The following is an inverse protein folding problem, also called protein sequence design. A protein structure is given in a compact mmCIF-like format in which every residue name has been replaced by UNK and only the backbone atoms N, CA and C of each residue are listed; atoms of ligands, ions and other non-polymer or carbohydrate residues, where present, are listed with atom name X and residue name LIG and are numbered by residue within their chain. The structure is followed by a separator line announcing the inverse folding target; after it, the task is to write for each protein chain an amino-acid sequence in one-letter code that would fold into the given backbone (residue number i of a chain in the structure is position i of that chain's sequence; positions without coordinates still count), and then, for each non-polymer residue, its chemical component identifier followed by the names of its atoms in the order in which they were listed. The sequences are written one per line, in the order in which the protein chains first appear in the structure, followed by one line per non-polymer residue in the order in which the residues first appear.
data_IF_112885101944
#
_entry.id   IF_112885101944
#
_cell.length_a   1.000
_cell.length_b   1.000
_cell.length_c   1.000
_cell.angle_alpha   90.00
_cell.angle_beta   90.00
_cell.angle_gamma   90.00
#
_symmetry.space_group_name_H-M   'P 1'
#
loop_
_entity.id
_entity.type
_entity.pdbx_description
1 polymer ?
#
# COMPACT_ATOMS: atom_id res chain seq x y z
N UNK A 1 7.52 -9.21 29.08
CA UNK A 1 6.28 -9.01 27.55
C UNK A 1 6.36 -7.85 27.41
N UNK A 2 6.73 -8.09 26.09
CA UNK A 2 7.21 -6.72 25.70
C UNK A 2 5.95 -5.76 24.90
N UNK A 3 5.79 -4.85 24.69
CA UNK A 3 4.63 -4.01 24.34
C UNK A 3 4.45 -3.84 23.09
N UNK A 4 4.25 -3.85 22.24
CA UNK A 4 3.93 -3.40 20.52
C UNK A 4 2.27 -2.56 20.39
N UNK A 5 2.65 -1.28 20.35
CA UNK A 5 1.45 -0.36 19.93
C UNK A 5 1.38 0.18 18.69
N UNK A 6 0.86 -0.43 17.39
CA UNK A 6 0.49 0.24 16.30
C UNK A 6 -0.12 0.64 15.97
N UNK A 7 0.00 2.36 14.90
CA UNK A 7 -1.47 2.96 14.84
C UNK A 7 -1.32 3.20 12.71
N UNK A 8 -2.96 2.86 12.55
CA UNK A 8 -2.92 3.11 11.67
C UNK A 8 -4.60 3.41 11.84
N UNK A 9 -4.91 4.16 10.30
CA UNK A 9 -5.87 4.49 9.90
C UNK A 9 -7.35 3.39 10.19
N UNK A 10 -6.84 2.36 9.75
CA UNK A 10 -7.93 0.89 9.66
C UNK A 10 -6.99 -0.12 10.68
N UNK A 11 -7.85 -1.04 11.52
CA UNK A 11 -7.25 -2.48 11.41
C UNK A 11 -7.62 -3.44 10.75
N UNK A 12 -6.95 -4.29 9.83
CA UNK A 12 -7.30 -5.20 9.75
C UNK A 12 -7.96 -5.32 8.27
N UNK A 13 -8.10 -4.25 7.88
CA UNK A 13 -8.73 -3.43 6.58
C UNK A 13 -8.00 -2.85 5.51
N UNK A 14 -8.48 -3.02 4.58
CA UNK A 14 -7.22 -2.59 3.26
C UNK A 14 -5.93 -3.16 3.52
N UNK A 15 -4.76 -2.68 2.72
CA UNK A 15 -3.71 -3.31 2.45
C UNK A 15 -2.82 -2.66 4.06
N UNK A 16 -2.92 -1.54 4.15
CA UNK A 16 -2.15 -0.86 5.11
C UNK A 16 -2.61 -1.75 6.77
N UNK A 17 -4.14 -1.77 7.07
CA UNK A 17 -4.42 -2.41 8.08
C UNK A 17 -4.24 -4.05 8.08
N UNK A 18 -4.35 -4.76 7.21
CA UNK A 18 -4.12 -6.04 6.82
C UNK A 18 -2.22 -6.14 7.56
N UNK A 19 -1.22 -5.65 6.50
CA UNK A 19 0.00 -5.33 7.09
C UNK A 19 0.01 -5.52 8.35
N UNK A 20 -0.45 -4.08 9.51
CA UNK A 20 -0.09 -3.74 10.66
C UNK A 20 -0.70 -5.28 11.38
N UNK A 21 -2.32 -5.95 10.82
CA UNK A 21 -2.63 -7.22 11.33
C UNK A 21 -1.59 -8.10 11.60
N UNK A 22 -0.58 -8.29 10.27
CA UNK A 22 0.21 -9.45 9.94
C UNK A 22 1.05 -9.58 11.06
N UNK A 23 1.90 -7.90 11.12
CA UNK A 23 3.22 -7.62 11.94
C UNK A 23 2.33 -7.77 13.48
N UNK A 24 1.43 -7.57 13.68
CA UNK A 24 0.93 -7.85 14.93
C UNK A 24 0.54 -9.12 15.19
N UNK A 25 0.39 -10.06 14.38
CA UNK A 25 0.27 -11.45 14.72
C UNK A 25 1.74 -11.98 14.68
N UNK A 26 2.63 -11.84 14.11
CA UNK A 26 3.94 -12.41 14.15
C UNK A 26 4.65 -11.74 15.70
N UNK A 27 4.40 -10.43 16.17
CA UNK A 27 4.75 -10.20 17.43
C UNK A 27 4.19 -10.83 18.29
N UNK A 28 2.85 -11.39 18.35
CA UNK A 28 1.83 -12.22 19.27
C UNK A 28 2.25 -13.35 19.35
N UNK A 29 2.85 -14.26 17.89
CA UNK A 29 3.19 -15.87 17.54
C UNK A 29 4.78 -15.28 18.50
N UNK A 30 5.58 -14.53 18.57
CA UNK A 30 6.86 -14.25 19.56
C UNK A 30 7.10 -13.75 20.86
N UNK A 31 5.72 -13.72 21.65
CA UNK A 31 5.79 -13.63 23.01
C UNK A 31 5.30 -12.42 23.45
N UNK A 32 5.13 -10.99 22.24
CA UNK A 32 5.04 -9.70 22.58
C UNK A 32 3.24 -9.47 22.93
N UNK A 33 2.84 -8.43 23.31
CA UNK A 33 1.50 -7.87 23.69
C UNK A 33 1.55 -7.05 22.75
N UNK A 34 0.73 -6.92 21.63
CA UNK A 34 0.16 -6.29 20.50
C UNK A 34 -1.06 -5.80 20.24
N UNK A 35 -1.08 -4.19 20.13
CA UNK A 35 -2.20 -3.68 20.23
C UNK A 35 -2.21 -3.06 18.59
N UNK A 36 -3.87 -2.43 18.04
CA UNK A 36 -4.02 -1.62 16.44
C UNK A 36 -4.49 -0.51 17.49
N UNK A 37 -3.56 0.79 17.10
CA UNK A 37 -5.04 2.21 17.40
C UNK A 37 -5.33 2.36 16.09
N UNK A 38 -7.00 2.68 15.65
CA UNK A 38 -7.11 2.79 14.33
C UNK A 38 -8.06 4.06 14.59
N UNK A 39 -8.88 4.49 13.63
CA UNK A 39 -9.65 5.78 13.11
C UNK A 39 -10.59 5.51 12.74
N UNK A 40 -10.99 4.54 11.96
CA UNK A 40 -11.87 4.53 10.90
C UNK A 40 -12.41 3.07 10.99
N UNK A 41 -12.31 2.26 9.69
CA UNK A 41 -12.78 0.97 9.52
C UNK A 41 -11.66 -0.29 10.18
N UNK A 42 -12.52 -1.50 11.07
CA UNK A 42 -11.98 -2.21 10.82
C UNK A 42 -12.74 -4.12 10.61
N UNK A 43 -11.51 -4.89 10.53
CA UNK A 43 -12.30 -6.11 10.80
C UNK A 43 -11.73 -6.85 11.89
N UNK A 44 -12.24 -8.14 11.98
CA UNK A 44 -11.94 -9.01 13.30
C UNK A 44 -10.43 -9.40 13.36
N UNK A 45 -10.14 -9.36 14.60
CA UNK A 45 -8.32 -9.04 14.41
C UNK A 45 -7.54 -9.87 15.96
N UNK A 46 -7.08 -10.48 15.91
CA UNK A 46 -5.97 -10.96 16.99
C UNK A 46 -5.19 -10.06 17.70
N UNK A 47 -4.69 -9.04 17.57
CA UNK A 47 -4.49 -7.77 17.90
C UNK A 47 -5.46 -6.88 19.26
N UNK A 48 -5.19 -6.31 20.36
CA UNK A 48 -6.04 -5.68 21.28
C UNK A 48 -6.34 -4.62 20.19
N UNK A 49 -7.69 -4.27 19.87
CA UNK A 49 -8.02 -2.72 19.23
C UNK A 49 -8.52 -1.56 19.93
N UNK A 50 -7.84 -0.24 19.77
CA UNK A 50 -7.65 0.83 20.45
C UNK A 50 -8.69 1.60 19.12
N UNK A 51 -9.78 1.91 19.54
CA UNK A 51 -10.68 3.21 18.75
C UNK A 51 -10.06 4.32 18.93
N UNK A 52 -9.95 5.39 17.80
CA UNK A 52 -9.37 6.62 18.16
C UNK A 52 -10.49 7.31 17.56
N UNK A 53 -11.21 8.13 18.63
CA UNK A 53 -12.37 9.38 18.59
C UNK A 53 -13.21 7.94 17.94
N UNK A 54 -14.74 9.50 17.47
CA UNK A 54 -16.20 8.75 17.05
C UNK A 54 -16.18 9.00 15.12
N UNK A 55 -17.28 8.59 14.97
CA UNK A 55 -17.75 8.84 13.59
C UNK A 55 -17.43 10.61 13.71
N UNK A 56 -17.77 11.34 14.30
CA UNK A 56 -18.52 12.44 14.52
C UNK A 56 -17.03 13.21 14.54
N UNK A 57 -15.83 12.79 15.16
CA UNK A 57 -14.11 13.60 15.68
C UNK A 57 -14.19 13.26 14.16
N UNK A 58 -14.22 12.51 13.18
CA UNK A 58 -13.85 11.55 11.30
C UNK A 58 -13.88 13.05 10.64
N UNK A 59 -15.76 12.92 11.18
CA UNK A 59 -15.92 13.94 10.21
C UNK A 59 -16.13 15.10 9.99
N UNK A 60 -15.59 15.88 11.77
CA UNK A 60 -15.28 17.20 11.75
C UNK A 60 -13.90 17.43 11.31
N UNK A 61 -12.90 16.47 11.44
CA UNK A 61 -11.78 16.62 10.86
C UNK A 61 -12.14 16.76 9.48
N UNK A 62 -12.94 15.92 8.80
CA UNK A 62 -12.96 15.68 7.73
C UNK A 62 -13.03 16.87 6.73
N UNK A 63 -14.09 18.02 7.54
CA UNK A 63 -14.41 19.03 6.88
C UNK A 63 -13.53 20.46 7.44
N UNK A 64 -12.59 20.29 8.29
CA UNK A 64 -11.73 21.20 8.84
C UNK A 64 -10.69 21.27 8.48
N UNK A 65 -9.77 19.67 7.74
CA UNK A 65 -8.86 20.08 6.66
C UNK A 65 -9.03 20.49 5.20
N UNK A 66 -10.76 19.97 5.27
CA UNK A 66 -10.87 20.50 3.62
C UNK A 66 -10.89 22.02 3.37
N UNK A 67 -10.60 22.99 4.46
CA UNK A 67 -11.13 24.20 4.37
C UNK A 67 -9.74 24.74 4.94
N UNK A 68 -8.67 24.33 5.81
CA UNK A 68 -8.01 24.54 6.34
C UNK A 68 -6.65 24.09 5.90
N UNK A 69 -6.93 22.82 4.74
CA UNK A 69 -5.52 22.04 4.50
C UNK A 69 -4.45 21.34 5.67
N UNK A 70 -5.21 21.06 6.85
CA UNK A 70 -4.75 21.03 8.00
C UNK A 70 -5.14 19.31 8.38
N UNK A 71 -4.72 18.54 7.37
CA UNK A 71 -4.97 16.78 7.56
C UNK A 71 -4.27 16.51 8.87
N UNK A 72 -4.57 15.55 9.43
CA UNK A 72 -3.63 15.36 10.86
C UNK A 72 -3.44 16.08 11.43
N UNK A 73 -4.03 17.36 11.84
CA UNK A 73 -3.73 18.33 12.90
C UNK A 73 -4.93 19.07 14.39
N UNK A 74 -6.45 18.19 13.19
CA UNK A 74 -7.38 17.76 14.03
C UNK A 74 -7.68 17.14 15.04
N UNK A 75 -9.20 16.81 15.11
CA UNK A 75 -9.50 15.75 16.50
C UNK A 75 -8.56 15.80 17.40
N UNK A 76 -8.83 16.68 18.45
CA UNK A 76 -7.40 17.16 19.57
C UNK A 76 -7.80 16.42 20.59
N UNK A 77 -9.89 16.46 21.13
CA UNK A 77 -10.07 15.62 21.90
C UNK A 77 -10.10 14.04 21.87
N UNK A 78 -10.44 13.89 20.77
CA UNK A 78 -9.81 11.85 20.40
C UNK A 78 -8.48 12.00 20.20
N UNK A 79 -7.67 12.50 20.69
CA UNK A 79 -5.94 12.14 20.32
C UNK A 79 -5.33 12.30 21.91
N UNK A 80 -6.13 13.39 23.10
CA UNK A 80 -6.34 13.59 24.01
C UNK A 80 -6.35 12.56 24.80
N UNK A 81 -7.84 11.48 24.84
CA UNK A 81 -8.39 10.53 25.38
C UNK A 81 -7.37 9.19 25.03
N UNK A 82 -6.70 9.44 23.88
CA UNK A 82 -5.73 8.28 23.43
C UNK A 82 -4.62 8.49 23.96
N UNK A 83 -3.94 9.54 24.11
CA UNK A 83 -2.46 9.55 25.20
C UNK A 83 -3.05 9.08 26.19
N UNK A 84 -3.65 9.15 27.09
CA UNK A 84 -4.00 8.36 28.62
C UNK A 84 -3.92 7.07 28.15
N UNK A 85 -4.61 6.57 27.26
CA UNK A 85 -4.93 4.96 27.18
C UNK A 85 -3.51 4.46 26.67
N UNK A 86 -2.32 5.84 26.07
CA UNK A 86 -1.37 5.14 26.16
C UNK A 86 -0.03 5.33 27.63
N UNK A 87 -0.55 6.13 28.27
CA UNK A 87 0.03 6.35 29.45
C UNK A 87 -0.58 5.06 30.58
N UNK A 88 -1.41 4.74 30.45
CA UNK A 88 -1.63 3.10 30.80
C UNK A 88 -1.32 1.71 30.34
N UNK A 89 -1.49 1.82 29.32
CA UNK A 89 -0.63 0.69 28.43
C UNK A 89 1.13 0.88 28.56
N UNK A 90 1.80 1.51 28.47
CA UNK A 90 3.24 1.91 28.72
C UNK A 90 3.74 0.90 27.53
N UNK A 91 3.70 0.90 26.22
CA UNK A 91 4.32 0.77 24.88
C UNK A 91 5.42 0.37 25.07
N UNK A 92 6.32 -0.44 24.97
CA UNK A 92 8.14 -0.52 24.86
C UNK A 92 8.26 0.14 23.21
N UNK A 93 7.40 0.13 22.30
CA UNK A 93 7.64 0.23 20.82
C UNK A 93 6.29 0.81 20.55
N UNK A 94 6.51 2.03 20.08
CA UNK A 94 5.21 2.62 18.70
C UNK A 94 5.46 2.34 17.29
N UNK A 95 4.45 1.60 16.59
CA UNK A 95 4.72 1.63 15.42
C UNK A 95 3.59 2.28 14.58
N UNK A 96 3.88 3.50 13.52
CA UNK A 96 3.52 4.08 12.75
C UNK A 96 3.26 3.65 11.69
N UNK A 97 2.10 3.80 11.33
CA UNK A 97 1.94 3.54 9.12
C UNK A 97 1.30 4.63 8.91
N UNK A 98 -0.29 4.23 8.29
CA UNK A 98 -0.99 5.55 7.91
C UNK A 98 -1.84 6.27 8.89
N UNK A 99 -1.05 7.56 9.66
CA UNK A 99 -1.64 8.29 10.52
C UNK A 99 -2.21 9.79 10.18
N UNK A 100 -2.27 9.71 9.09
CA UNK A 100 -2.95 10.68 8.03
C UNK A 100 -4.43 10.53 7.65
N UNK A 101 -5.59 11.22 7.42
CA UNK A 101 -6.90 10.68 7.00
C UNK A 101 -7.95 10.98 8.34
N UNK A 102 -8.16 11.86 8.89
CA UNK A 102 -8.34 12.37 9.66
C UNK A 102 -9.32 11.99 11.05
N UNK A 103 -8.63 11.07 11.83
CA UNK A 103 -8.14 10.74 13.15
C UNK A 103 -7.42 10.55 14.51
N UNK A 104 -6.48 11.53 14.18
CA UNK A 104 -5.69 11.54 14.57
C UNK A 104 -4.61 13.54 14.87
N UNK A 105 -4.58 13.67 15.88
CA UNK A 105 -3.79 14.81 15.74
C UNK A 105 -2.09 13.97 16.05
N UNK A 106 -1.29 14.16 14.97
CA UNK A 106 0.21 14.29 15.11
C UNK A 106 0.61 14.61 15.44
N UNK A 107 1.01 16.03 15.76
CA UNK A 107 1.22 17.33 17.02
C UNK A 107 1.50 16.72 18.08
N UNK A 108 0.40 16.73 18.56
CA UNK A 108 -0.03 15.94 20.25
C UNK A 108 0.51 14.93 20.20
N UNK A 109 0.67 13.80 19.29
CA UNK A 109 1.12 12.53 19.38
C UNK A 109 2.83 13.04 19.49
N UNK A 110 3.17 13.50 17.94
CA UNK A 110 4.50 13.89 18.03
C UNK A 110 5.42 13.96 19.65
N UNK A 111 4.79 14.91 20.48
CA UNK A 111 4.79 15.50 21.57
C UNK A 111 5.07 14.81 22.62
N UNK A 112 3.93 14.37 22.85
CA UNK A 112 4.16 12.68 23.61
C UNK A 112 4.78 11.66 23.78
N UNK A 113 5.39 11.18 22.24
CA UNK A 113 6.34 10.30 22.15
C UNK A 113 7.87 10.84 22.69
N UNK A 114 7.95 12.03 22.12
CA UNK A 114 9.30 12.95 22.47
C UNK A 114 9.34 13.14 23.58
N UNK A 115 8.78 13.37 24.88
CA UNK A 115 8.65 13.70 26.51
C UNK A 115 8.79 12.26 26.93
N UNK A 116 8.02 11.14 26.49
CA UNK A 116 8.43 9.85 27.11
C UNK A 116 9.52 9.10 26.79
N UNK A 117 10.24 9.68 25.12
CA UNK A 117 11.74 8.75 24.50
C UNK A 117 11.25 7.13 24.61
N UNK A 118 9.68 6.90 23.95
CA UNK A 118 9.62 5.51 23.20
C UNK A 118 9.88 5.47 22.07
N UNK A 119 11.05 4.40 21.55
CA UNK A 119 10.82 4.13 20.70
C UNK A 119 9.95 4.39 19.50
N UNK A 120 10.54 4.59 18.52
CA UNK A 120 9.46 5.05 17.03
C UNK A 120 9.68 3.95 15.78
N UNK A 121 9.21 3.23 15.56
CA UNK A 121 9.29 2.77 13.97
C UNK A 121 7.93 3.30 13.21
N UNK A 122 8.54 4.10 12.05
CA UNK A 122 7.40 4.44 11.29
C UNK A 122 7.76 3.78 9.62
N UNK A 123 6.42 2.43 9.52
CA UNK A 123 6.50 2.17 7.76
C UNK A 123 5.82 3.06 7.34
N UNK A 124 7.18 3.67 6.19
CA UNK A 124 6.30 4.33 4.81
C UNK A 124 5.37 3.70 3.90
N UNK A 125 4.28 3.57 3.91
CA UNK A 125 3.39 3.27 2.82
C UNK A 125 3.15 4.09 1.33
N UNK A 126 3.14 5.48 1.98
CA UNK A 126 3.47 6.30 1.08
C UNK A 126 4.12 7.70 1.53
N UNK A 127 4.59 8.61 1.23
CA UNK A 127 4.98 10.31 1.08
C UNK A 127 4.81 11.35 1.81
N UNK A 128 3.57 11.45 2.52
CA UNK A 128 2.80 12.24 2.82
C UNK A 128 3.56 12.54 4.32
N UNK A 129 4.79 11.97 4.97
CA UNK A 129 5.69 12.10 6.05
C UNK A 129 6.98 13.32 5.94
N UNK A 130 6.97 13.10 4.25
CA UNK A 130 8.05 13.91 3.85
C UNK A 130 7.48 15.42 2.65
N UNK A 131 5.73 15.36 2.76
CA UNK A 131 5.35 16.40 1.93
C UNK A 131 4.78 17.50 2.72
N UNK A 132 4.32 18.44 2.35
CA UNK A 132 3.20 19.14 2.97
C UNK A 132 1.59 19.17 3.08
N UNK A 133 1.48 17.43 1.68
CA UNK A 133 -0.02 17.42 1.74
C UNK A 133 -0.14 16.18 1.10
N UNK A 134 0.63 16.14 0.39
CA UNK A 134 -0.05 14.78 -0.96
C UNK A 134 0.85 13.47 -0.23
N UNK A 135 0.19 12.10 -0.41
CA UNK A 135 0.39 10.70 -0.53
C UNK A 135 1.55 10.57 -1.63
N UNK A 136 1.09 10.90 -2.72
CA UNK A 136 1.60 10.50 -4.13
C UNK A 136 2.14 12.32 -4.27
N UNK A 137 3.50 12.09 -5.06
CA UNK A 137 4.02 13.18 -5.42
C UNK A 137 3.49 13.66 -7.17
N UNK A 138 2.92 14.89 -7.48
CA UNK A 138 2.71 15.00 -8.99
C UNK A 138 3.59 14.60 -9.44
N UNK A 139 3.85 14.33 -10.89
CA UNK A 139 4.73 14.75 -11.67
C UNK A 139 5.40 15.64 -12.15
N UNK A 140 6.86 15.74 -11.78
CA UNK A 140 7.69 17.25 -12.20
C UNK A 140 7.71 18.11 -11.05
N UNK A 141 6.66 17.69 -10.02
CA UNK A 141 6.96 18.35 -8.57
C UNK A 141 8.20 18.08 -7.68
N UNK A 142 9.03 19.22 -7.12
CA UNK A 142 10.62 18.59 -6.42
C UNK A 142 10.46 19.32 -5.02
N UNK A 143 9.08 20.24 -4.99
CA UNK A 143 8.96 21.25 -3.55
C UNK A 143 8.97 20.96 -2.25
N UNK A 144 9.02 19.51 -2.57
CA UNK A 144 9.20 18.08 -1.30
C UNK A 144 10.24 18.06 -1.07
N UNK A 145 11.24 18.56 -1.59
CA UNK A 145 12.61 17.97 -0.92
C UNK A 145 13.27 19.23 -0.01
N UNK A 146 12.99 20.61 -0.33
CA UNK A 146 13.42 21.89 0.23
C UNK A 146 11.92 22.41 0.96
N UNK A 147 11.08 22.86 0.59
CA UNK A 147 9.99 23.31 1.07
C UNK A 147 9.06 23.36 -0.10
N UNK A 148 7.52 22.61 0.52
CA UNK A 148 6.17 22.78 -0.51
C UNK A 148 5.59 23.86 -0.14
N UNK A 149 5.04 24.33 -1.26
CA UNK A 149 4.09 25.48 -1.35
C UNK A 149 3.48 25.31 -3.07
N UNK A 150 2.74 25.95 -3.08
CA UNK A 150 1.36 26.12 -4.85
C UNK A 150 1.06 24.96 -4.33
N UNK A 151 0.68 24.27 -3.95
CA UNK A 151 0.28 22.61 -4.24
C UNK A 151 -0.68 23.04 -5.64
N UNK A 152 -0.21 21.69 -6.19
CA UNK A 152 -1.15 21.66 -7.50
C UNK A 152 -2.35 20.97 -7.01
N UNK A 153 -2.77 20.24 -5.89
CA UNK A 153 -3.21 19.16 -5.22
C UNK A 153 -4.25 19.55 -4.17
N UNK A 154 -4.12 21.43 -3.82
CA UNK A 154 -5.12 22.00 -2.81
C UNK A 154 -6.16 22.29 -4.37
N UNK A 155 -7.28 21.58 -2.97
CA UNK A 155 -8.67 22.13 -3.96
C UNK A 155 -9.33 23.45 -3.82
N UNK A 156 -9.81 23.74 -5.25
CA UNK A 156 -10.20 25.18 -5.39
C UNK A 156 -10.68 26.12 -4.25
N UNK A 157 -11.43 25.54 -3.16
CA UNK A 157 -11.37 26.49 -1.81
C UNK A 157 -10.97 26.22 -0.23
N UNK A 158 -10.07 25.01 -0.62
CA UNK A 158 -8.95 25.26 0.69
C UNK A 158 -7.60 26.05 0.23
N UNK A 159 -7.42 26.54 1.90
CA UNK A 159 -6.38 27.37 2.26
C UNK A 159 -5.29 25.90 1.57
N UNK A 160 -3.96 27.34 0.68
CA UNK A 160 -2.65 26.52 0.63
C UNK A 160 -1.30 26.09 2.21
N UNK A 161 -2.11 25.20 3.14
CA UNK A 161 -1.05 25.19 4.16
C UNK A 161 -0.11 24.47 4.06
N UNK A 162 0.43 24.19 2.97
CA UNK A 162 1.58 22.83 2.28
C UNK A 162 2.42 23.25 2.64
N UNK A 163 2.75 24.58 2.39
CA UNK A 163 4.43 25.41 3.51
C UNK A 163 4.68 24.93 5.06
N UNK A 164 3.37 25.76 5.59
CA UNK A 164 3.13 25.40 7.08
C UNK A 164 3.07 23.74 7.65
N UNK A 165 2.53 22.94 6.88
CA UNK A 165 2.26 21.54 7.09
C UNK A 165 3.59 21.05 7.00
N UNK A 166 4.46 21.00 6.04
CA UNK A 166 5.72 20.87 5.46
C UNK A 166 6.53 21.05 6.66
N UNK A 167 7.19 22.89 7.01
CA UNK A 167 8.01 22.60 8.16
C UNK A 167 7.57 22.24 9.79
N UNK A 168 6.28 21.96 9.35
CA UNK A 168 5.89 21.84 11.05
C UNK A 168 6.29 19.39 10.96
N UNK A 169 5.96 19.02 10.27
CA UNK A 169 6.28 17.83 10.29
C UNK A 169 7.65 17.51 10.14
N UNK A 170 8.66 18.39 9.31
CA UNK A 170 10.03 18.47 9.39
C UNK A 170 10.47 18.98 11.11
N UNK A 171 10.14 20.37 11.47
CA UNK A 171 10.22 20.07 12.61
C UNK A 171 10.04 18.87 13.75
N UNK A 172 9.00 18.72 13.83
CA UNK A 172 8.61 17.37 14.85
C UNK A 172 9.26 16.23 14.75
N UNK A 173 9.58 16.09 13.55
CA UNK A 173 10.36 14.46 13.21
C UNK A 173 11.56 14.68 13.38
N UNK A 174 11.95 15.86 13.33
CA UNK A 174 13.76 16.28 13.56
C UNK A 174 13.41 16.25 15.24
N UNK A 175 12.53 16.38 16.42
CA UNK A 175 12.94 16.35 17.14
C UNK A 175 12.12 14.95 17.86
N UNK A 176 11.82 14.23 17.30
CA UNK A 176 12.18 12.30 17.93
C UNK A 176 13.07 11.61 17.80
N UNK A 177 13.99 11.72 18.74
CA UNK A 177 15.22 11.08 19.10
C UNK A 177 15.42 10.01 18.33
N UNK A 178 14.64 8.45 18.73
CA UNK A 178 14.65 7.48 18.66
C UNK A 178 13.72 7.08 17.55
N UNK A 179 13.57 7.72 16.97
CA UNK A 179 12.61 7.66 15.02
C UNK A 179 13.26 6.88 14.38
N UNK A 180 13.03 5.27 13.66
CA UNK A 180 13.58 4.36 12.69
C UNK A 180 12.64 4.60 11.37
N UNK A 181 12.98 4.88 10.52
CA UNK A 181 11.73 4.90 8.97
C UNK A 181 12.42 3.64 8.75
N UNK A 182 10.84 3.25 8.41
CA UNK A 182 10.48 1.56 7.25
C UNK A 182 10.25 1.71 5.81
N UNK A 183 10.98 2.24 5.11
CA UNK A 183 10.08 2.51 3.78
C UNK A 183 9.69 0.62 3.04
N UNK A 184 8.97 0.69 2.55
CA UNK A 184 8.16 -0.76 1.63
C UNK A 184 9.13 -0.72 0.49
N UNK A 185 10.09 -0.34 0.10
CA UNK A 185 10.27 -0.12 -1.53
C UNK A 185 12.29 0.60 -1.32
N UNK A 186 12.81 0.24 -2.07
CA UNK A 186 14.31 1.40 -2.23
C UNK A 186 13.95 2.59 -2.73
N UNK A 187 12.91 2.32 -3.95
CA UNK A 187 12.48 3.82 -3.98
C UNK A 187 11.89 4.64 -3.31
N UNK A 188 11.26 3.72 -2.18
CA UNK A 188 10.81 4.94 -1.59
C UNK A 188 11.83 5.71 -0.72
N UNK A 189 13.06 4.52 -0.22
CA UNK A 189 13.87 4.55 0.66
C UNK A 189 14.73 6.19 0.06
N UNK A 190 15.30 5.69 -1.23
CA UNK A 190 15.52 6.67 -1.93
C UNK A 190 14.88 8.03 -1.96
N UNK A 191 14.18 8.83 -2.58
CA UNK A 191 12.97 9.45 -1.98
C UNK A 191 13.22 9.99 -0.54
N UNK A 192 13.18 9.10 0.51
CA UNK A 192 13.47 9.81 1.99
C UNK A 192 14.86 10.46 2.52
N UNK A 193 15.95 9.48 1.59
CA UNK A 193 17.48 10.25 1.71
C UNK A 193 17.71 11.21 1.22
N UNK A 194 16.67 11.86 0.17
CA UNK A 194 16.60 13.26 -0.65
C UNK A 194 15.15 14.45 0.33
N UNK A 195 14.95 13.82 1.70
CA UNK A 195 14.06 14.52 2.13
C UNK A 195 14.37 15.07 3.49
N UNK A 196 13.78 15.92 4.48
CA UNK A 196 13.85 16.39 5.69
C UNK A 196 14.07 15.49 6.28
N UNK A 197 14.08 13.74 5.92
CA UNK A 197 14.19 12.79 6.59
C UNK A 197 15.58 12.09 6.71
N UNK A 198 16.35 12.49 5.66
CA UNK A 198 17.58 11.89 4.93
C UNK A 198 18.53 11.19 6.46
N UNK A 199 18.90 11.95 7.39
CA UNK A 199 19.53 11.97 8.65
C UNK A 199 18.91 11.26 9.81
N UNK A 200 17.90 10.49 9.04
CA UNK A 200 17.58 9.07 10.28
C UNK A 200 17.38 7.87 9.82
N UNK A 201 17.76 6.71 10.94
CA UNK A 201 18.31 5.66 10.45
C UNK A 201 16.87 5.34 9.75
N UNK A 202 17.49 4.88 8.58
CA UNK A 202 16.24 4.24 7.50
C UNK A 202 16.81 2.50 7.14
N UNK A 203 15.46 1.58 7.40
CA UNK A 203 16.43 0.27 6.91
C UNK A 203 14.20 -0.28 6.41
N UNK A 204 14.87 -0.62 4.66
CA UNK A 204 13.93 -1.12 4.42
C UNK A 204 13.68 -2.43 4.59
N UNK A 205 12.09 -2.89 4.23
CA UNK A 205 11.49 -4.07 4.72
C UNK A 205 10.26 -4.39 3.89
N UNK A 206 10.34 -4.82 2.82
CA UNK A 206 9.55 -4.87 2.40
C UNK A 206 8.22 -5.60 2.71
N UNK A 207 6.88 -5.25 2.02
CA UNK A 207 5.54 -5.83 2.23
C UNK A 207 6.05 -7.28 1.81
N UNK A 208 5.47 -8.49 2.74
CA UNK A 208 5.44 -9.62 2.80
C UNK A 208 3.24 -10.16 2.47
N UNK A 209 3.42 -11.36 2.06
CA UNK A 209 1.80 -11.62 1.34
C UNK A 209 1.84 -13.17 2.36
N UNK A 210 0.34 -13.43 2.19
CA UNK A 210 0.09 -14.55 2.74
C UNK A 210 0.52 -15.60 1.60
N UNK A 211 1.33 -16.24 1.42
CA UNK A 211 1.96 -17.34 0.38
C UNK A 211 0.88 -18.54 0.27
N UNK A 212 0.16 -19.18 1.67
CA UNK A 212 -0.68 -20.23 1.72
C UNK A 212 -1.88 -19.92 1.06
N UNK A 213 -2.07 -18.58 1.19
CA UNK A 213 -3.67 -18.39 0.88
C UNK A 213 -3.15 -18.05 -0.58
N UNK A 214 -1.96 -17.52 -1.24
CA UNK A 214 -1.64 -16.50 -2.50
C UNK A 214 -0.68 -17.99 -2.96
N UNK A 215 -1.66 -19.13 -3.32
CA UNK A 215 -0.73 -20.22 -3.73
C UNK A 215 -1.52 -20.61 -4.96
N UNK A 216 -0.52 -21.27 -6.36
CA UNK A 216 -1.49 -21.52 -7.53
C UNK A 216 -2.43 -22.85 -6.87
N UNK A 217 -3.63 -22.37 -7.59
CA UNK A 217 -4.96 -23.29 -7.25
C UNK A 217 -5.66 -23.74 -8.84
N UNK A 218 -5.60 -25.12 -8.57
CA UNK A 218 -6.43 -25.60 -9.66
C UNK A 218 -7.56 -25.93 -10.08
N UNK A 219 -8.20 -24.50 -9.66
CA UNK A 219 -9.91 -24.60 -9.72
C UNK A 219 -10.18 -23.82 -11.17
N UNK A 220 -11.22 -24.35 -11.79
CA UNK A 220 -11.80 -23.53 -13.05
C UNK A 220 -12.42 -22.46 -12.66
N UNK A 221 -12.42 -21.51 -12.79
CA UNK A 221 -12.92 -20.49 -12.73
C UNK A 221 -13.83 -19.64 -14.25
N UNK A 222 -13.69 -20.53 -15.49
CA UNK A 222 -13.49 -19.87 -16.54
C UNK A 222 -15.33 -20.13 -16.45
N UNK A 223 -16.17 -21.13 -16.19
CA UNK A 223 -17.25 -21.47 -16.42
C UNK A 223 -18.05 -20.02 -15.24
N UNK A 224 -17.63 -19.72 -14.37
CA UNK A 224 -18.34 -19.15 -13.06
C UNK A 224 -17.86 -17.21 -14.04
N UNK A 225 -17.39 -17.19 -14.94
CA UNK A 225 -16.96 -15.46 -15.38
C UNK A 225 -17.90 -15.50 -16.91
N UNK A 226 -18.00 -16.72 -16.83
CA UNK A 226 -18.23 -16.56 -18.71
C UNK A 226 -17.03 -16.94 -19.49
N UNK A 227 -15.79 -17.30 -19.34
CA UNK A 227 -15.00 -16.92 -20.08
C UNK A 227 -14.83 -18.10 -20.67
N UNK A 228 -14.21 -18.14 -21.80
CA UNK A 228 -14.19 -19.02 -23.13
C UNK A 228 -12.94 -19.55 -22.84
N UNK A 229 -12.81 -21.23 -22.46
CA UNK A 229 -11.19 -21.24 -21.95
C UNK A 229 -10.96 -21.70 -22.85
N UNK A 230 -11.09 -21.28 -24.25
CA UNK A 230 -9.90 -21.15 -25.47
C UNK A 230 -8.93 -20.09 -25.59
N UNK A 231 -9.54 -19.35 -24.90
CA UNK A 231 -8.70 -17.59 -24.88
C UNK A 231 -8.07 -17.25 -23.11
N UNK A 232 -6.87 -16.68 -24.06
CA UNK A 232 -5.71 -16.44 -22.11
C UNK A 232 -6.69 -15.40 -21.37
N UNK A 233 -6.25 -15.66 -20.30
CA UNK A 233 -7.09 -14.72 -19.58
C UNK A 233 -5.66 -13.36 -19.37
N UNK A 234 -5.89 -11.94 -19.55
CA UNK A 234 -4.95 -10.80 -19.03
C UNK A 234 -5.66 -10.06 -17.73
N UNK A 235 -5.02 -10.73 -16.46
CA UNK A 235 -5.94 -10.10 -15.57
C UNK A 235 -5.11 -8.61 -15.00
N UNK A 236 -6.14 -7.71 -14.49
CA UNK A 236 -6.16 -6.54 -14.07
C UNK A 236 -6.29 -6.37 -11.97
N UNK A 237 -5.87 -5.93 -11.41
CA UNK A 237 -6.63 -6.48 -10.10
C UNK A 237 -5.78 -4.38 -9.14
N UNK A 238 -7.19 -4.02 -9.03
CA UNK A 238 -7.23 -2.82 -7.94
C UNK A 238 -9.00 -3.24 -7.33
N UNK A 239 -8.22 -2.48 -5.90
CA UNK A 239 -9.27 -2.12 -4.99
C UNK A 239 -10.33 -1.37 -5.75
N UNK A 240 -9.49 -0.22 -6.24
CA UNK A 240 -10.35 1.10 -7.40
C UNK A 240 -9.75 1.02 -8.31
N UNK A 241 -10.75 0.85 -9.44
CA UNK A 241 -10.02 1.41 -10.83
C UNK A 241 -10.11 2.97 -10.75
N UNK A 242 -8.90 4.18 -11.82
CA UNK A 242 -9.02 5.02 -11.45
C UNK A 242 -7.70 5.47 -12.41
N UNK A 243 -7.90 6.69 -13.08
CA UNK A 243 -6.63 6.65 -13.81
C UNK A 243 -5.22 6.38 -13.68
N UNK A 244 -5.09 6.68 -12.01
CA UNK A 244 -3.47 6.41 -11.51
C UNK A 244 -2.97 4.81 -11.80
N UNK A 245 -4.22 4.01 -11.20
CA UNK A 245 -4.23 2.81 -11.60
C UNK A 245 -4.05 2.03 -13.33
N UNK A 246 -4.15 3.16 -14.11
CA UNK A 246 -3.97 2.65 -15.91
C UNK A 246 -5.22 1.50 -15.65
N UNK A 247 -6.55 2.53 -15.79
CA UNK A 247 -7.63 1.81 -16.70
C UNK A 247 -7.89 2.22 -17.75
N UNK A 248 -7.65 3.07 -18.28
CA UNK A 248 -7.03 3.87 -19.82
C UNK A 248 -6.66 2.61 -20.23
N UNK A 249 -5.21 2.48 -19.93
CA UNK A 249 -4.62 1.60 -20.68
C UNK A 249 -5.37 0.07 -21.14
N UNK A 250 -5.61 -0.70 -19.97
CA UNK A 250 -6.55 -1.42 -20.32
C UNK A 250 -7.62 -1.57 -21.43
N UNK A 251 -8.16 -0.17 -21.34
CA UNK A 251 -9.64 -0.06 -22.85
C UNK A 251 -8.29 -0.17 -24.10
N UNK A 252 -7.14 0.68 -24.47
CA UNK A 252 -6.40 0.79 -25.02
C UNK A 252 -5.66 -0.71 -25.71
N UNK A 253 -5.39 -1.28 -24.93
CA UNK A 253 -5.00 -2.81 -24.66
C UNK A 253 -6.06 -3.80 -25.59
N UNK A 254 -7.11 -3.52 -24.50
CA UNK A 254 -8.51 -4.01 -25.64
C UNK A 254 -8.73 -4.42 -27.18
N UNK A 255 -8.71 -2.41 -27.70
CA UNK A 255 -8.20 -2.57 -29.18
C UNK A 255 -7.65 -3.19 -29.86
N UNK A 256 -6.13 -3.16 -29.21
CA UNK A 256 -4.61 -4.14 -30.22
C UNK A 256 -4.83 -5.43 -29.75
N UNK A 257 -5.03 -6.33 -28.99
CA UNK A 257 -5.12 -7.20 -29.03
C UNK A 257 -5.89 -7.87 -29.60
N UNK A 258 -5.35 -9.60 -29.98
CA UNK A 258 -6.46 -10.10 -30.63
C UNK A 258 -7.47 -10.73 -30.33
N UNK A 259 -8.82 -10.74 -30.37
CA UNK A 259 -9.76 -10.67 -29.41
C UNK A 259 -10.40 -12.07 -29.95
N UNK A 260 -9.59 -13.32 -30.42
CA UNK A 260 -10.21 -14.62 -30.53
C UNK A 260 -9.00 -15.36 -29.68
N UNK A 261 -7.97 -14.80 -29.49
CA UNK A 261 -7.12 -15.24 -28.64
C UNK A 261 -6.40 -14.85 -27.05
N UNK A 262 -7.08 -13.61 -26.83
CA UNK A 262 -7.56 -13.54 -25.18
C UNK A 262 -8.66 -12.56 -24.64
N UNK A 263 -8.58 -13.06 -23.39
CA UNK A 263 -10.08 -12.33 -22.66
C UNK A 263 -9.45 -10.59 -21.32
N UNK A 264 -9.79 -10.20 -21.34
CA UNK A 264 -9.27 -9.61 -20.19
C UNK A 264 -10.44 -9.08 -19.48
N UNK A 265 -9.56 -9.43 -17.44
CA UNK A 265 -10.31 -9.74 -16.79
C UNK A 265 -10.47 -8.45 -15.29
N UNK A 266 -10.93 -7.79 -15.28
CA UNK A 266 -10.52 -6.43 -14.47
C UNK A 266 -11.40 -6.66 -13.22
N UNK A 267 -10.66 -7.04 -12.04
CA UNK A 267 -11.03 -7.42 -10.79
C UNK A 267 -10.92 -5.86 -9.90
N UNK A 268 -12.35 -5.40 -9.72
CA UNK A 268 -11.94 -3.94 -8.19
C UNK A 268 -13.39 -3.47 -9.12
N UNK A 269 -13.20 -2.21 -7.81
CA UNK A 269 -14.71 -1.10 -7.66
C UNK A 269 -14.53 -0.19 -8.99
N UNK A 270 -15.28 0.09 -9.96
CA UNK A 270 -14.86 1.55 -10.75
C UNK A 270 -15.08 2.66 -10.47
N UNK A 271 -14.53 3.54 -10.60
CA UNK A 271 -15.15 5.17 -10.58
C UNK A 271 -16.14 5.21 -11.03
N UNK A 272 -16.38 5.52 -12.11
CA UNK A 272 -17.55 5.75 -13.09
C UNK A 272 -17.59 4.03 -13.83
N UNK A 273 -19.15 4.73 -14.38
CA UNK A 273 -19.79 3.19 -15.08
C UNK A 273 -18.71 3.41 -16.20
N UNK A 274 -18.76 2.27 -16.69
CA UNK A 274 -18.47 1.51 -17.77
C UNK A 274 -18.33 2.07 -19.13
N UNK A 275 -18.00 2.83 -19.62
CA UNK A 275 -18.61 3.45 -21.02
C UNK A 275 -19.25 1.96 -21.45
N UNK A 276 -20.00 1.79 -22.52
CA UNK A 276 -19.93 0.32 -23.26
C UNK A 276 -19.31 0.66 -24.88
N UNK A 277 -17.80 0.95 -24.57
CA UNK A 277 -16.60 1.20 -25.17
C UNK A 277 -16.98 -0.52 -25.98
N UNK A 278 -17.27 -0.36 -27.16
CA UNK A 278 -17.43 -1.29 -28.56
C UNK A 278 -15.69 -1.89 -28.55
N UNK A 279 -15.33 -2.50 -27.55
CA UNK A 279 -13.57 -2.93 -27.39
C UNK A 279 -13.61 -3.74 -28.65
N UNK A 280 -12.32 -4.41 -29.08
CA UNK A 280 -12.05 -5.89 -29.92
C UNK A 280 -11.93 -6.62 -29.15
N UNK A 281 -11.31 -7.30 -28.07
CA UNK A 281 -11.10 -8.19 -27.22
C UNK A 281 -12.07 -7.92 -26.04
N UNK A 282 -13.01 -8.89 -25.87
CA UNK A 282 -13.83 -9.03 -24.39
C UNK A 282 -13.32 -8.64 -23.27
N UNK A 283 -14.03 -7.78 -22.27
CA UNK A 283 -13.76 -7.01 -21.23
C UNK A 283 -14.92 -7.72 -20.19
N UNK A 284 -13.95 -8.67 -18.76
CA UNK A 284 -15.30 -9.19 -18.17
C UNK A 284 -14.67 -8.35 -16.67
N UNK A 285 -15.71 -7.46 -16.35
CA UNK A 285 -15.70 -6.76 -15.08
C UNK A 285 -15.46 -7.20 -13.81
N UNK A 286 -15.54 -7.42 -12.97
CA UNK A 286 -15.63 -8.04 -11.39
C UNK A 286 -15.42 -7.35 -10.44
N UNK A 287 -16.22 -6.88 -9.90
CA UNK A 287 -16.57 -5.43 -8.98
C UNK A 287 -15.99 -6.20 -7.63
N UNK A 288 -15.85 -7.43 -7.31
CA UNK A 288 -15.35 -7.60 -6.13
C UNK A 288 -15.44 -9.41 -5.80
N UNK A 289 -14.28 -9.74 -5.47
CA UNK A 289 -14.00 -11.37 -5.28
C UNK A 289 -14.83 -11.49 -3.86
N UNK A 290 -15.58 -12.60 -3.40
CA UNK A 290 -16.30 -13.43 -2.40
C UNK A 290 -15.07 -13.63 -1.02
N UNK A 291 -13.75 -13.63 -1.80
CA UNK A 291 -12.39 -14.37 -0.51
C UNK A 291 -11.45 -14.15 -0.97
N UNK A 292 -10.13 -14.12 -0.47
CA UNK A 292 -8.45 -14.32 -1.18
C UNK A 292 -8.69 -15.38 -1.81
N UNK A 293 -8.73 -16.43 -1.17
CA UNK A 293 -8.87 -17.59 -2.63
C UNK A 293 -9.57 -17.42 -3.77
N UNK A 294 -10.91 -16.71 -4.01
CA UNK A 294 -11.29 -16.65 -5.11
C UNK A 294 -10.25 -15.60 -6.16
N UNK A 295 -9.77 -14.53 -5.34
CA UNK A 295 -8.81 -13.89 -5.97
C UNK A 295 -7.16 -14.86 -6.42
N UNK A 296 -6.88 -15.64 -5.76
CA UNK A 296 -5.80 -16.42 -5.87
C UNK A 296 -6.39 -17.41 -7.17
N UNK A 297 -7.56 -17.64 -7.23
CA UNK A 297 -8.12 -18.47 -8.45
C UNK A 297 -7.48 -17.96 -9.63
N UNK A 298 -7.99 -16.72 -9.63
CA UNK A 298 -8.05 -15.79 -10.71
C UNK A 298 -7.01 -15.20 -10.82
N UNK A 299 -5.66 -15.12 -10.44
CA UNK A 299 -4.24 -15.27 -10.35
C UNK A 299 -3.62 -15.98 -11.25
N UNK A 300 -4.13 -17.29 -10.82
CA UNK A 300 -3.75 -18.89 -10.72
C UNK A 300 -4.09 -18.91 -12.26
N UNK A 301 -5.27 -18.82 -12.71
CA UNK A 301 -5.65 -18.59 -14.26
C UNK A 301 -5.39 -17.92 -15.35
N UNK A 302 -4.89 -17.13 -14.75
CA UNK A 302 -4.43 -16.09 -15.49
C UNK A 302 -2.80 -16.09 -16.50
N UNK A 303 -3.12 -15.98 -17.86
CA UNK A 303 -1.82 -16.19 -18.75
C UNK A 303 -0.84 -15.50 -18.01
N UNK A 304 -1.12 -13.77 -17.67
CA UNK A 304 -0.51 -12.24 -17.06
C UNK A 304 -0.92 -11.48 -16.56
N UNK A 305 -0.52 -11.25 -15.16
CA UNK A 305 -0.98 -9.87 -14.19
C UNK A 305 -0.44 -9.12 -15.11
N UNK A 306 -1.56 -7.93 -15.06
CA UNK A 306 -0.89 -6.12 -15.44
C UNK A 306 -0.48 -5.88 -14.22
N UNK A 307 -0.23 -4.25 -14.43
CA UNK A 307 -0.18 -3.78 -13.35
C UNK A 307 0.39 -2.47 -13.81
N UNK A 308 -0.63 -1.33 -15.15
CA UNK A 308 -0.13 -0.61 -15.64
C UNK A 308 0.01 0.57 -14.73
N UNK A 309 0.43 0.54 -13.15
CA UNK A 309 -0.49 1.49 -12.23
C UNK A 309 1.08 2.63 -12.63
N UNK A 310 0.48 4.11 -12.88
CA UNK A 310 1.49 5.08 -12.84
C UNK A 310 1.72 5.98 -11.13
N UNK A 311 1.31 5.08 -10.29
CA UNK A 311 2.16 5.86 -8.87
C UNK A 311 1.51 4.65 -7.97
N UNK A 312 2.83 4.05 -7.38
CA UNK A 312 2.41 2.51 -6.63
C UNK A 312 3.79 3.05 -5.78
N UNK A 313 4.07 2.37 -4.76
CA UNK A 313 5.03 2.47 -3.65
C UNK A 313 6.01 1.19 -3.65
N UNK A 314 5.00 -0.08 -3.30
CA UNK A 314 5.16 -1.49 -3.76
C UNK A 314 3.93 -2.36 -3.64
N UNK A 315 3.31 -2.43 -5.20
CA UNK A 315 1.77 -3.32 -5.25
C UNK A 315 1.56 -4.74 -4.46
N UNK A 316 0.86 -4.95 -3.35
CA UNK A 316 0.94 -6.11 -2.92
C UNK A 316 0.49 -7.29 -4.17
N UNK A 317 -0.62 -6.53 -4.69
CA UNK A 317 -0.78 -7.32 -6.31
C UNK A 317 -0.05 -7.98 -6.89
N UNK A 318 1.16 -7.21 -7.24
CA UNK A 318 2.30 -7.63 -7.94
C UNK A 318 2.93 -9.13 -7.21
N UNK A 319 3.23 -9.51 -5.82
CA UNK A 319 3.47 -10.57 -4.94
C UNK A 319 2.62 -11.40 -5.31
N UNK A 320 1.22 -11.15 -4.85
CA UNK A 320 -0.03 -12.05 -4.97
C UNK A 320 0.13 -12.60 -6.44
N UNK A 321 0.34 -12.22 -7.60
CA UNK A 321 0.39 -12.67 -8.54
C UNK A 321 1.62 -13.58 -8.93
N UNK A 322 2.71 -13.42 -8.65
CA UNK A 322 3.77 -14.47 -8.46
C UNK A 322 3.99 -15.28 -7.92
N UNK A 323 3.11 -15.20 -6.26
CA UNK A 323 2.89 -16.29 -5.37
C UNK A 323 1.84 -17.03 -5.79
N UNK A 324 0.89 -17.24 -7.05
CA UNK A 324 -0.19 -17.73 -7.22
C UNK A 324 1.03 -18.37 -8.46
N UNK A 325 1.98 -18.22 -9.17
CA UNK A 325 2.54 -18.74 -10.07
C UNK A 325 2.68 -17.59 -11.45
N UNK A 326 1.65 -16.55 -11.26
CA UNK A 326 1.14 -15.70 -12.48
C UNK A 326 2.69 -14.96 -13.26
N UNK A 327 3.14 -14.64 -13.81
CA UNK A 327 4.39 -13.66 -14.44
C UNK A 327 3.50 -12.21 -14.25
N UNK A 328 4.16 -11.29 -14.27
CA UNK A 328 3.77 -9.99 -13.85
C UNK A 328 4.54 -8.72 -15.03
N UNK A 329 3.29 -8.25 -15.49
CA UNK A 329 3.97 -7.08 -16.31
C UNK A 329 3.70 -5.65 -15.81
N UNK A 330 4.66 -4.60 -15.73
CA UNK A 330 4.30 -3.31 -14.58
C UNK A 330 5.16 -2.51 -15.40
N UNK A 331 4.45 -1.54 -15.21
CA UNK A 331 5.06 -0.18 -15.51
C UNK A 331 6.84 0.00 -14.28
N UNK A 332 7.60 0.91 -15.27
CA UNK A 332 8.83 1.49 -14.49
C UNK A 332 7.84 2.51 -13.41
N UNK A 333 7.58 2.09 -12.69
CA UNK A 333 6.72 3.62 -11.77
C UNK A 333 6.85 3.05 -10.11
N UNK A 334 7.57 3.86 -9.35
CA UNK A 334 7.84 3.57 -8.03
C UNK A 334 8.52 2.52 -7.95
N UNK A 335 8.25 1.96 -6.78
CA UNK A 335 8.40 0.39 -6.33
C UNK A 335 7.87 -0.73 -6.81
N UNK A 336 7.01 -0.37 -7.68
CA UNK A 336 6.23 -1.81 -8.38
C UNK A 336 7.24 -2.45 -9.15
N UNK A 337 8.26 -1.83 -9.94
CA UNK A 337 9.56 -3.04 -10.68
C UNK A 337 10.24 -4.11 -9.76
N UNK A 338 10.30 -3.63 -8.36
CA UNK A 338 11.48 -4.06 -7.32
C UNK A 338 11.23 -5.54 -6.92
N UNK A 339 9.63 -6.09 -7.11
CA UNK A 339 8.86 -7.42 -6.95
C UNK A 339 9.34 -7.93 -8.32
N UNK A 340 9.54 -7.53 -9.03
CA UNK A 340 9.85 -7.84 -10.80
C UNK A 340 11.26 -8.63 -11.37
N UNK A 341 11.20 -9.89 -11.80
CA UNK A 341 12.81 -10.01 -12.11
C UNK A 341 12.44 -11.11 -13.97
N UNK A 342 13.28 -10.83 -14.31
CA UNK A 342 13.66 -12.00 -15.83
C UNK A 342 12.34 -13.04 -15.78
N UNK A 343 12.91 -13.91 -14.48
CA UNK A 343 11.69 -15.14 -14.49
C UNK A 343 10.50 -15.02 -13.89
N UNK A 344 10.24 -13.71 -13.28
CA UNK A 344 8.57 -13.30 -12.59
C UNK A 344 7.98 -12.38 -13.36
N UNK A 345 8.60 -11.65 -14.61
CA UNK A 345 7.77 -11.12 -15.19
C UNK A 345 8.62 -10.13 -16.12
N UNK A 346 7.86 -8.54 -16.39
CA UNK A 346 8.45 -8.13 -17.61
C UNK A 346 8.28 -6.32 -17.30
N UNK A 347 9.42 -5.55 -16.81
CA UNK A 347 8.89 -4.64 -16.71
C UNK A 347 9.12 -3.06 -18.32
N UNK A 348 8.36 -2.72 -18.11
CA UNK A 348 7.88 -1.75 -19.73
C UNK A 348 7.82 -0.33 -19.23
N UNK A 349 7.71 0.78 -19.55
CA UNK A 349 7.69 2.01 -19.99
C UNK A 349 6.46 2.68 -19.46
N UNK A 350 6.22 3.41 -18.41
CA UNK A 350 5.13 3.94 -18.65
C UNK A 350 3.97 4.80 -19.38
N UNK A 351 3.02 3.98 -19.75
CA UNK A 351 1.87 4.24 -21.05
C UNK A 351 2.62 3.82 -22.20
N UNK A 352 3.45 2.96 -22.39
CA UNK A 352 3.37 2.47 -23.47
C UNK A 352 3.13 1.19 -23.79
N UNK A 353 1.92 1.39 -24.53
CA UNK A 353 0.70 0.33 -24.77
C UNK A 353 1.41 -0.55 -26.09
N UNK A 354 2.12 -0.06 -26.61
CA UNK A 354 3.01 -0.78 -28.18
C UNK A 354 4.02 -1.94 -26.93
N UNK A 355 4.40 -1.68 -26.38
CA UNK A 355 5.50 -2.25 -25.04
C UNK A 355 4.54 -3.15 -24.67
N UNK A 356 3.46 -3.41 -23.82
CA UNK A 356 2.54 -3.93 -23.03
C UNK A 356 2.21 -4.68 -24.22
N UNK A 357 2.09 -4.86 -24.98
CA UNK A 357 1.70 -5.42 -26.18
C UNK A 357 2.29 -6.43 -26.43
N UNK A 358 3.89 -6.14 -27.02
CA UNK A 358 4.79 -7.03 -27.26
C UNK A 358 5.36 -7.83 -25.74
N UNK A 359 4.45 -7.03 -24.74
CA UNK A 359 4.83 -8.14 -23.87
C UNK A 359 4.00 -9.60 -23.12
N UNK A 360 3.00 -8.96 -23.27
CA UNK A 360 1.93 -9.86 -23.83
C UNK A 360 2.42 -11.10 -24.85
N UNK A 361 2.93 -10.83 -25.85
CA UNK A 361 2.90 -11.72 -26.53
C UNK A 361 3.92 -12.29 -27.00
N UNK A 362 5.34 -11.76 -26.34
CA UNK A 362 6.23 -12.54 -25.94
C UNK A 362 5.94 -13.57 -24.44
N UNK A 363 5.16 -13.30 -23.72
CA UNK A 363 4.90 -14.31 -23.19
C UNK A 363 3.85 -15.44 -23.27
N UNK A 364 3.17 -15.05 -23.87
CA UNK A 364 2.38 -16.01 -25.02
C UNK A 364 3.12 -17.01 -25.31
N UNK A 365 4.06 -16.43 -26.20
CA UNK A 365 5.24 -17.65 -27.17
C UNK A 365 5.96 -17.84 -26.54
N UNK A 366 6.60 -17.57 -25.17
CA UNK A 366 7.64 -18.27 -24.39
C UNK A 366 7.23 -17.91 -22.95
N UNK A 367 6.14 -18.76 -22.38
CA UNK A 367 6.19 -18.76 -21.28
C UNK A 367 6.90 -19.06 -19.73
N UNK A 368 6.48 -17.97 -19.03
CA UNK A 368 7.66 -17.89 -18.03
C UNK A 368 7.15 -19.73 -16.94
N UNK A 369 8.13 -19.51 -16.04
CA UNK A 369 7.59 -20.84 -15.39
C UNK A 369 6.91 -20.40 -13.93
N UNK A 370 6.04 -20.93 -14.06
CA UNK A 370 4.92 -20.94 -12.62
C UNK A 370 5.89 -21.50 -11.26
N UNK A 371 6.44 -22.37 -11.71
CA UNK A 371 7.57 -22.54 -10.93
C UNK A 371 8.37 -21.69 -10.14
N UNK A 372 9.27 -21.07 -11.06
CA UNK A 372 9.73 -19.48 -10.71
C UNK A 372 9.50 -18.77 -10.11
N UNK A 373 8.46 -18.36 -10.71
CA UNK A 373 7.09 -17.44 -9.71
C UNK A 373 7.29 -18.19 -8.64
N UNK A 374 6.89 -19.05 -8.03
CA UNK A 374 6.07 -19.30 -6.96
C UNK A 374 7.69 -19.32 -5.96
N UNK A 375 8.71 -19.94 -6.63
CA UNK A 375 10.23 -19.99 -5.98
C UNK A 375 10.11 -18.86 -5.20
N UNK A 376 10.13 -17.58 -6.10
CA UNK A 376 10.26 -16.23 -5.77
C UNK A 376 9.65 -15.74 -4.72
N UNK A 377 8.08 -16.24 -4.60
CA UNK A 377 7.44 -15.85 -3.36
C UNK A 377 7.87 -16.48 -2.57
N UNK A 378 8.33 -17.79 -2.47
CA UNK A 378 8.08 -18.30 -0.92
C UNK A 378 10.06 -17.71 -0.44
N UNK A 379 10.94 -17.26 -1.57
CA UNK A 379 12.35 -16.52 -0.50
C UNK A 379 12.02 -15.52 -0.37
N UNK A 380 11.27 -14.38 -0.86
CA UNK A 380 11.23 -13.12 -0.78
C UNK A 380 9.85 -12.00 -0.38
N UNK A 381 8.84 -12.70 -0.68
CA UNK A 381 7.59 -12.44 -0.43
C UNK A 381 6.50 -13.00 0.67
N UNK A 382 6.84 -14.18 1.48
CA UNK A 382 6.77 -14.62 2.74
C UNK A 382 6.64 -13.55 3.88
N UNK A 383 5.13 -13.37 4.26
CA UNK A 383 5.12 -12.89 5.41
C UNK A 383 5.90 -13.04 6.36
N UNK A 384 5.80 -14.35 6.76
CA UNK A 384 6.12 -14.69 7.74
C UNK A 384 7.68 -14.29 7.51
N UNK A 385 8.54 -14.60 6.89
CA UNK A 385 9.55 -13.97 6.79
C UNK A 385 9.66 -12.27 6.95
N UNK A 386 9.02 -11.85 6.02
CA UNK A 386 9.80 -10.43 6.00
C UNK A 386 8.86 -9.64 7.32
N UNK A 387 7.99 -10.30 8.33
CA UNK A 387 7.99 -9.49 9.37
C UNK A 387 8.42 -9.56 10.73
N UNK A 388 9.14 -10.94 10.61
CA UNK A 388 10.17 -11.44 11.58
C UNK A 388 11.73 -10.21 11.65
N UNK A 389 11.73 -9.38 10.39
CA UNK A 389 12.47 -8.22 10.46
C UNK A 389 12.30 -7.09 11.55
N UNK A 390 10.67 -6.64 11.12
CA UNK A 390 10.28 -5.82 12.53
C UNK A 390 10.69 -6.18 13.74
N UNK A 391 10.30 -7.23 13.74
CA UNK A 391 10.68 -7.72 15.59
C UNK A 391 11.92 -8.08 15.58
N UNK A 392 12.89 -8.19 14.91
CA UNK A 392 14.55 -7.78 14.54
C UNK A 392 14.70 -6.51 15.07
N UNK A 393 14.51 -5.85 14.52
CA UNK A 393 14.27 -4.04 14.78
C UNK A 393 13.52 -4.01 16.21
N UNK A 394 12.44 -4.03 16.53
CA UNK A 394 11.87 -3.81 17.68
C UNK A 394 12.82 -3.84 18.66
N UNK A 395 13.66 -5.32 18.69
CA UNK A 395 14.63 -5.68 19.95
C UNK A 395 15.80 -4.52 19.82
N UNK A 396 16.37 -4.93 19.00
CA UNK A 396 17.30 -4.01 18.37
C UNK A 396 16.83 -2.16 19.43
N UNK A 397 16.15 -1.74 19.76
CA UNK A 397 15.53 -0.54 19.78
C UNK A 397 15.06 -0.56 21.33
N UNK A 398 15.02 -1.72 21.87
CA UNK A 398 14.33 -2.02 23.25
C UNK A 398 15.70 -1.92 24.46
N UNK A 399 16.47 -2.88 23.85
CA UNK A 399 18.25 -3.35 24.36
C UNK A 399 19.05 -2.09 24.21
N UNK A 400 18.63 -1.41 23.87
CA UNK A 400 19.64 0.40 24.36
C UNK A 400 19.51 1.09 25.23
#
# INVERSE_FOLDING_TARGET
MPILLQINITANWGSTGKIAEQIGQCAISHGWKSYIAYGRMMNPSKNRLIKIGSKFDVYEHYIESRILDNEGLASRRATKKFIKILDEIKPDVVHLHNIHDHFLNYRLLFCYLMKRKIPVVWTMHDLWAITGHCMYIPCGCMHWKDECHNCPLIQRFSLDHSRKNHRLKKKLLASIQSLTIVPVSEWLADNIRQSCLKDRPIKVIHNGIDIHTFSPQNLDIYEKYGINKKKKIILGVAVIWNERKGLNDFYELAHKLDPDKYTIVIVGKLIEDVKKIKVGCQMIFVKQTQNALELAQLYSSALVFVNPTYQDNYPTTNLEAIACGTPVITYRTGGSPEAVNEKTGIVIEQGDINALVAAIQQITEHPLSEVDCRRNAEKYFDKDKCFVEYLKLYKSLIDK
#
